data_IF_456547918485
#
_entry.id   IF_456547918485
#
_cell.length_a   1.000
_cell.length_b   1.000
_cell.length_c   1.000
_cell.angle_alpha   90.00
_cell.angle_beta   90.00
_cell.angle_gamma   90.00
#
_symmetry.space_group_name_H-M   'P 1'
#
loop_
_entity.id
_entity.type
_entity.pdbx_description
1 polymer ?
#
# COMPACT_ATOMS: atom_id res chain seq x y z
N UNK A 1 -1.71 -7.19 -16.00
CA UNK A 1 -0.78 -6.92 -17.42
C UNK A 1 -1.77 -5.98 -18.51
N UNK A 2 -3.24 -5.97 -18.13
CA UNK A 2 -4.14 -5.22 -19.13
C UNK A 2 -4.06 -3.59 -18.40
N UNK A 3 -4.04 -3.15 -17.02
CA UNK A 3 -4.01 -2.15 -16.30
C UNK A 3 -2.42 -1.81 -16.49
N UNK A 4 -1.90 -2.28 -16.65
CA UNK A 4 0.17 -1.78 -16.64
C UNK A 4 -0.01 -1.38 -18.34
N UNK A 5 -0.30 -2.07 -19.16
CA UNK A 5 -0.42 -1.37 -20.40
C UNK A 5 -1.17 -0.43 -20.68
N UNK A 6 -2.57 -0.06 -20.43
CA UNK A 6 -3.18 0.86 -20.14
C UNK A 6 -2.81 2.35 -19.27
N UNK A 7 -1.99 1.97 -18.55
CA UNK A 7 -0.92 2.90 -17.42
C UNK A 7 -0.06 3.73 -18.72
N UNK A 8 0.56 2.77 -19.43
CA UNK A 8 2.00 2.89 -20.42
C UNK A 8 0.97 3.49 -21.44
N UNK A 9 0.26 3.13 -22.16
CA UNK A 9 -0.35 3.52 -22.97
C UNK A 9 -1.01 5.34 -23.08
N UNK A 10 -1.08 5.37 -21.91
CA UNK A 10 -1.70 6.90 -21.66
C UNK A 10 -0.98 7.94 -20.74
N UNK A 11 0.38 7.72 -21.70
CA UNK A 11 1.54 8.81 -20.82
C UNK A 11 1.49 9.18 -19.46
N UNK A 12 0.89 7.99 -18.65
CA UNK A 12 0.56 8.18 -17.03
C UNK A 12 1.65 7.11 -16.85
N UNK A 13 2.68 6.75 -17.15
CA UNK A 13 4.34 6.31 -16.52
C UNK A 13 4.48 6.51 -15.10
N UNK A 14 4.65 8.27 -15.10
CA UNK A 14 5.02 8.65 -13.68
C UNK A 14 3.94 7.85 -12.32
N UNK A 15 2.84 7.57 -12.91
CA UNK A 15 1.88 6.97 -11.72
C UNK A 15 2.53 5.87 -11.35
N UNK A 16 3.82 5.39 -11.94
CA UNK A 16 4.38 3.76 -11.58
C UNK A 16 4.70 4.20 -10.04
N UNK A 17 5.35 5.16 -10.06
CA UNK A 17 6.71 5.69 -9.17
C UNK A 17 5.72 5.90 -7.93
N UNK A 18 4.47 6.26 -7.73
CA UNK A 18 3.44 6.05 -6.09
C UNK A 18 3.36 4.89 -6.31
N UNK A 19 2.50 4.08 -7.49
CA UNK A 19 2.12 3.23 -7.16
C UNK A 19 2.87 2.05 -6.19
N UNK A 20 4.32 1.55 -6.71
CA UNK A 20 5.13 0.94 -6.18
C UNK A 20 5.82 1.63 -4.82
N UNK A 21 5.88 2.58 -4.51
CA UNK A 21 6.20 3.07 -3.34
C UNK A 21 5.24 3.19 -2.40
N UNK A 22 4.01 3.57 -2.80
CA UNK A 22 2.96 3.20 -1.71
C UNK A 22 2.79 1.58 -1.00
N UNK A 23 2.59 0.47 -2.56
CA UNK A 23 2.43 -0.60 -1.90
C UNK A 23 3.48 -1.32 -1.21
N UNK A 24 5.08 -0.69 -1.36
CA UNK A 24 6.07 -1.25 -0.20
C UNK A 24 5.53 -0.53 1.05
N UNK A 25 5.33 1.10 1.18
CA UNK A 25 5.23 1.51 2.39
C UNK A 25 4.35 1.23 3.34
N UNK A 26 3.35 0.61 2.69
CA UNK A 26 1.36 0.32 3.32
C UNK A 26 1.88 -0.69 4.73
N UNK A 27 3.02 -1.81 4.21
CA UNK A 27 3.62 -3.07 5.27
C UNK A 27 3.98 -2.27 6.43
N UNK A 28 5.04 -1.41 6.09
CA UNK A 28 5.66 -0.29 7.33
C UNK A 28 4.56 -0.61 8.38
N UNK A 29 3.82 0.22 8.16
CA UNK A 29 2.45 0.41 9.62
C UNK A 29 2.30 -0.99 9.94
N UNK A 30 1.28 -1.55 8.86
CA UNK A 30 0.69 -3.25 8.91
C UNK A 30 2.12 -3.77 10.11
N UNK A 31 3.09 -4.29 9.62
CA UNK A 31 4.40 -4.98 10.81
C UNK A 31 4.14 -4.09 12.19
N UNK A 32 3.95 -3.13 12.31
CA UNK A 32 4.09 -2.19 13.39
C UNK A 32 2.99 -2.97 14.30
N UNK A 33 1.96 -2.75 13.63
CA UNK A 33 0.19 -2.82 14.51
C UNK A 33 -0.37 -4.62 14.23
N UNK A 34 1.00 -5.28 13.91
CA UNK A 34 0.40 -6.70 13.77
C UNK A 34 1.33 -7.50 14.81
N UNK A 35 0.55 -8.17 15.46
CA UNK A 35 1.00 -9.84 15.92
C UNK A 35 1.65 -10.91 15.21
N UNK A 36 2.95 -11.04 15.49
CA UNK A 36 3.50 -12.14 14.92
C UNK A 36 3.20 -13.59 15.13
N UNK A 37 2.49 -14.55 14.30
CA UNK A 37 1.86 -15.78 14.48
C UNK A 37 2.75 -16.87 14.69
N UNK A 38 3.88 -16.72 14.92
CA UNK A 38 5.00 -17.54 15.15
C UNK A 38 6.01 -16.98 16.00
N UNK A 39 7.04 -17.39 17.32
CA UNK A 39 7.94 -16.85 17.85
C UNK A 39 9.31 -16.49 17.30
N UNK A 40 9.02 -17.55 16.24
CA UNK A 40 10.67 -17.85 15.30
C UNK A 40 10.59 -17.29 14.25
N UNK A 41 11.53 -17.39 13.25
CA UNK A 41 11.69 -16.95 11.83
C UNK A 41 11.74 -15.15 11.51
N UNK A 42 12.12 -14.78 10.19
CA UNK A 42 12.29 -13.97 9.86
C UNK A 42 11.33 -12.80 10.06
N UNK A 43 10.01 -13.18 9.66
CA UNK A 43 8.93 -12.33 9.86
C UNK A 43 8.51 -11.60 11.07
N UNK A 44 9.09 -12.89 12.10
CA UNK A 44 8.85 -12.40 13.60
C UNK A 44 9.98 -11.56 14.07
N UNK A 45 11.04 -11.65 13.83
CA UNK A 45 11.82 -10.57 13.87
C UNK A 45 12.03 -9.00 13.58
N UNK A 46 10.81 -9.26 12.11
CA UNK A 46 10.94 -7.95 12.08
C UNK A 46 9.16 -7.27 12.28
N UNK A 47 8.50 -7.99 12.06
CA UNK A 47 6.54 -7.99 12.70
C UNK A 47 6.56 -7.11 14.42
N UNK A 48 6.50 -6.06 14.88
CA UNK A 48 6.64 -5.91 16.21
C UNK A 48 7.85 -4.96 16.63
N UNK A 49 9.06 -5.26 15.87
CA UNK A 49 10.21 -4.44 15.73
C UNK A 49 10.60 -3.23 15.60
N UNK A 50 9.78 -2.90 14.66
CA UNK A 50 9.01 -1.28 14.21
C UNK A 50 9.20 -0.45 15.28
N UNK A 51 9.75 1.12 15.65
CA UNK A 51 9.70 1.85 16.32
C UNK A 51 8.98 3.04 16.14
N UNK A 52 8.37 3.73 16.61
CA UNK A 52 7.94 4.59 16.19
C UNK A 52 8.90 5.72 15.31
N UNK A 53 10.08 5.74 15.69
CA UNK A 53 11.12 6.84 14.67
C UNK A 53 11.40 5.83 13.07
N UNK A 54 11.53 4.62 12.74
CA UNK A 54 11.37 3.85 11.83
C UNK A 54 10.59 4.23 11.55
N UNK A 55 9.24 4.47 11.55
CA UNK A 55 7.74 4.53 11.58
C UNK A 55 8.00 5.70 10.22
N UNK A 56 8.30 6.91 11.24
CA UNK A 56 8.59 7.91 11.04
C UNK A 56 9.39 8.51 9.76
N UNK A 57 10.79 7.95 10.29
CA UNK A 57 11.45 7.96 8.82
C UNK A 57 11.20 7.30 7.44
N UNK A 58 10.66 6.24 7.53
CA UNK A 58 9.90 5.55 6.42
C UNK A 58 9.03 6.45 5.61
N UNK A 59 8.13 7.30 6.58
CA UNK A 59 7.00 8.19 6.14
C UNK A 59 7.23 8.90 4.99
N UNK A 60 8.44 9.73 5.40
CA UNK A 60 9.24 11.14 5.11
C UNK A 60 8.87 11.16 3.15
N UNK A 61 9.79 10.07 2.38
CA UNK A 61 9.60 9.82 1.42
C UNK A 61 7.91 9.34 0.45
N UNK A 62 7.55 8.84 0.86
CA UNK A 62 5.87 8.40 0.66
C UNK A 62 5.08 9.95 0.70
N UNK A 63 5.19 10.56 1.58
CA UNK A 63 4.32 11.44 2.09
C UNK A 63 5.01 12.71 0.76
N UNK A 64 6.04 12.92 0.78
CA UNK A 64 6.62 14.14 0.18
C UNK A 64 6.29 13.67 -0.99
N UNK A 65 6.33 12.57 -2.05
CA UNK A 65 6.08 12.02 -3.09
C UNK A 65 4.66 11.75 -3.54
N UNK A 66 3.50 11.70 -2.59
CA UNK A 66 2.78 12.07 -2.27
C UNK A 66 1.80 13.35 -2.88
N UNK A 67 2.89 14.31 -1.54
CA UNK A 67 1.81 15.83 -1.77
C UNK A 67 2.82 16.18 -3.58
N UNK A 68 3.62 16.19 -4.04
CA UNK A 68 4.32 16.25 -5.52
C UNK A 68 3.59 15.66 -6.47
N UNK A 69 2.95 14.65 -6.44
CA UNK A 69 1.83 14.07 -7.20
C UNK A 69 0.52 14.79 -7.35
N UNK A 70 0.24 14.77 -5.99
CA UNK A 70 -1.39 14.95 -5.50
C UNK A 70 -1.93 16.43 -6.21
N UNK A 71 -0.64 17.54 -5.90
CA UNK A 71 -0.85 18.95 -6.51
C UNK A 71 -0.98 19.18 -8.38
N UNK A 72 0.04 17.92 -8.66
CA UNK A 72 0.69 18.58 -10.14
C UNK A 72 -0.36 18.20 -10.90
N UNK A 73 -0.73 16.64 -10.98
CA UNK A 73 -1.32 15.71 -11.99
C UNK A 73 -2.32 14.81 -11.81
N UNK A 74 -2.19 14.42 -9.86
CA UNK A 74 -3.01 13.16 -9.84
C UNK A 74 -3.91 13.58 -8.51
N UNK A 75 -4.80 14.60 -8.19
CA UNK A 75 -5.47 15.30 -7.33
C UNK A 75 -6.01 13.88 -6.25
N UNK A 76 -6.70 13.06 -7.12
CA UNK A 76 -7.46 12.00 -6.63
C UNK A 76 -6.57 10.31 -5.92
N UNK A 77 -5.19 10.84 -6.22
CA UNK A 77 -4.20 10.20 -5.27
C UNK A 77 -4.01 9.55 -3.80
N UNK A 78 -4.39 10.75 -3.61
CA UNK A 78 -4.81 11.02 -1.66
C UNK A 78 -6.02 9.65 -1.50
N UNK A 79 -7.09 9.82 -1.75
CA UNK A 79 -8.21 9.32 -2.12
C UNK A 79 -8.17 7.51 -2.43
N UNK A 80 -7.57 7.17 -3.39
CA UNK A 80 -6.72 5.68 -3.80
C UNK A 80 -5.84 5.06 -2.66
N UNK A 81 -5.19 6.29 -2.38
CA UNK A 81 -4.10 5.60 -1.25
C UNK A 81 -4.99 5.23 0.06
N UNK A 82 -5.57 6.11 0.44
CA UNK A 82 -6.73 5.92 1.99
C UNK A 82 -7.76 4.29 1.64
N UNK A 83 -8.06 4.30 0.37
CA UNK A 83 -9.06 3.34 0.05
C UNK A 83 -8.30 2.25 0.31
N UNK A 84 -6.90 2.15 -0.74
CA UNK A 84 -6.06 0.49 -0.28
C UNK A 84 -5.99 0.39 1.25
N UNK A 85 -5.37 1.68 1.80
CA UNK A 85 -4.87 1.69 3.06
C UNK A 85 -5.95 0.59 4.41
N UNK A 86 -7.60 1.52 3.51
CA UNK A 86 -8.59 0.58 4.17
C UNK A 86 -8.62 -1.06 3.96
N UNK A 87 -8.90 -1.56 2.58
CA UNK A 87 -8.55 -2.70 2.54
C UNK A 87 -7.14 -3.29 2.99
N UNK A 88 -6.21 -2.67 2.76
CA UNK A 88 -4.94 -3.74 3.42
C UNK A 88 -4.81 -3.77 5.22
N UNK A 89 -5.72 -2.85 5.75
CA UNK A 89 -6.13 -2.82 7.58
C UNK A 89 -7.23 -4.46 7.40
N UNK A 90 -8.20 -4.56 6.75
CA UNK A 90 -9.50 -4.99 6.76
C UNK A 90 -8.38 -6.46 6.68
N UNK A 91 -7.44 -7.32 5.56
CA UNK A 91 -6.73 -7.74 5.30
C UNK A 91 -5.64 -8.45 6.31
N UNK A 92 -5.07 -7.68 6.61
CA UNK A 92 -4.86 -7.82 8.70
C UNK A 92 -5.45 -8.18 9.20
N UNK A 93 -6.24 -7.69 9.28
CA UNK A 93 -7.14 -8.29 10.59
C UNK A 93 -8.26 -10.03 10.40
N UNK A 94 -8.16 -10.06 8.97
CA UNK A 94 -8.63 -11.32 8.51
C UNK A 94 -7.59 -12.27 8.63
N UNK A 95 -6.69 -11.85 8.48
CA UNK A 95 -5.39 -13.00 8.69
C UNK A 95 -4.89 -13.10 10.26
N UNK A 96 -5.07 -11.97 11.11
CA UNK A 96 -4.55 -12.15 12.57
C UNK A 96 -5.46 -13.28 13.11
N UNK A 97 -7.03 -12.72 12.38
CA UNK A 97 -8.24 -13.82 12.83
C UNK A 97 -7.73 -15.27 12.33
N UNK A 98 -7.53 -15.43 11.52
CA UNK A 98 -7.53 -17.00 10.70
C UNK A 98 -6.07 -17.39 10.93
N UNK A 99 -4.68 -16.96 11.03
CA UNK A 99 -3.77 -17.46 11.27
C UNK A 99 -3.56 -17.22 13.03
N UNK A 100 -3.74 -16.72 13.85
CA UNK A 100 -3.50 -16.43 15.14
C UNK A 100 -2.20 -15.52 14.70
N UNK A 101 -2.16 -14.51 13.37
CA UNK A 101 -1.34 -13.44 13.54
C UNK A 101 -0.80 -13.44 12.24
N UNK A 102 0.39 -12.61 12.05
CA UNK A 102 1.27 -12.24 10.53
C UNK A 102 2.17 -13.16 10.63
N UNK A 103 2.56 -13.51 9.14
CA UNK A 103 3.90 -13.99 8.69
C UNK A 103 4.29 -13.34 7.67
N UNK A 104 5.68 -13.85 7.37
CA UNK A 104 6.28 -13.33 6.10
C UNK A 104 5.58 -13.42 4.59
N UNK A 105 4.87 -14.82 4.30
CA UNK A 105 4.56 -15.06 3.26
C UNK A 105 2.92 -13.75 3.13
N UNK A 106 2.16 -13.64 4.01
CA UNK A 106 0.95 -12.71 4.22
C UNK A 106 1.49 -11.48 4.34
N UNK A 107 2.58 -10.95 4.91
CA UNK A 107 3.14 -9.56 4.24
C UNK A 107 3.41 -9.50 2.75
N UNK A 108 3.93 -10.61 2.38
CA UNK A 108 4.26 -10.32 0.97
C UNK A 108 2.84 -10.44 -0.04
N UNK A 109 2.10 -11.42 0.13
CA UNK A 109 0.65 -11.62 -0.36
C UNK A 109 0.33 -9.97 -0.06
N UNK A 110 -0.12 -9.11 1.00
CA UNK A 110 -0.42 -7.75 1.08
C UNK A 110 -0.08 -6.86 -0.04
N UNK A 111 1.27 -7.02 -0.21
CA UNK A 111 2.49 -6.02 -1.28
C UNK A 111 1.72 -6.04 -2.94
N UNK A 112 1.17 -7.66 -2.77
CA UNK A 112 0.99 -8.01 -4.27
C UNK A 112 -0.64 -7.26 -4.42
N UNK A 113 -1.40 -8.09 -3.17
CA UNK A 113 -2.66 -6.99 -3.40
C UNK A 113 -2.70 -5.66 -3.70
N UNK A 114 -1.53 -4.79 -2.81
CA UNK A 114 -1.76 -3.44 -2.86
C UNK A 114 -1.52 -2.87 -4.26
N UNK A 115 -0.12 -3.80 -4.99
CA UNK A 115 0.17 -3.29 -5.80
C UNK A 115 -1.03 -3.38 -7.56
N UNK A 116 -1.65 -4.06 -6.68
CA UNK A 116 -2.82 -4.24 -7.62
C UNK A 116 -4.23 -3.21 -7.15
N UNK A 117 -4.54 -3.29 -6.27
CA UNK A 117 -5.69 -2.49 -5.93
C UNK A 117 -5.90 -0.92 -5.64
N UNK A 118 -4.06 -0.59 -5.57
CA UNK A 118 -4.44 0.55 -5.90
C UNK A 118 -4.47 1.45 -6.60
N UNK A 119 -4.12 0.84 -7.73
CA UNK A 119 -4.19 1.23 -9.24
C UNK A 119 -5.41 1.40 -10.01
N UNK A 120 -5.94 0.10 -9.46
CA UNK A 120 -7.24 -0.15 -9.73
C UNK A 120 -8.37 0.68 -9.16
N UNK A 121 -8.45 1.30 -8.08
CA UNK A 121 -8.99 1.85 -7.45
C UNK A 121 -8.85 3.49 -7.49
N UNK A 122 -7.51 3.83 -8.05
CA UNK A 122 -7.13 5.33 -8.57
C UNK A 122 -8.15 5.22 -10.07
N UNK A 123 -7.98 4.50 -10.92
CA UNK A 123 -8.60 4.40 -12.01
C UNK A 123 -10.13 4.66 -12.11
N UNK A 124 -10.95 4.31 -11.32
CA UNK A 124 -11.92 3.79 -10.81
C UNK A 124 -12.21 5.03 -10.55
N UNK A 125 -11.50 5.45 -8.95
CA UNK A 125 -12.12 6.88 -8.57
C UNK A 125 -12.24 7.92 -9.77
N UNK A 126 -11.05 8.04 -10.30
CA UNK A 126 -10.95 8.84 -11.45
C UNK A 126 -11.55 8.96 -12.86
N UNK A 127 -12.50 7.48 -13.04
CA UNK A 127 -13.62 7.29 -14.33
C UNK A 127 -14.74 7.82 -13.25
N UNK A 128 -15.17 7.80 -12.19
CA UNK A 128 -16.34 8.11 -11.49
C UNK A 128 -16.15 9.40 -11.38
N UNK A 129 -15.18 9.93 -11.52
CA UNK A 129 -14.98 11.79 -11.24
C UNK A 129 -15.29 12.47 -12.61
N UNK A 130 -14.63 11.92 -13.81
CA UNK A 130 -15.03 12.69 -15.04
C UNK A 130 -16.63 11.97 -15.38
N UNK A 131 -17.51 11.33 -15.14
CA UNK A 131 -18.92 10.81 -15.11
C UNK A 131 -19.58 12.08 -14.81
N UNK A 132 -19.30 12.53 -13.62
CA UNK A 132 -20.37 13.83 -12.69
C UNK A 132 -19.77 14.90 -13.25
#
# INVERSE_FOLDING_TARGET
>A
LCLFHELILSSRIFLLLPIFTFSRWLIIPVMRFSRPAKKTGLGAILIGSIGNRKLFYSSVLPTLLLFYFSINNFPLLSVSLLFTLFFILLLKKLFEERFGGITGDNLGAMIEFAEVLFPFSYLLVERLWQSI
#
